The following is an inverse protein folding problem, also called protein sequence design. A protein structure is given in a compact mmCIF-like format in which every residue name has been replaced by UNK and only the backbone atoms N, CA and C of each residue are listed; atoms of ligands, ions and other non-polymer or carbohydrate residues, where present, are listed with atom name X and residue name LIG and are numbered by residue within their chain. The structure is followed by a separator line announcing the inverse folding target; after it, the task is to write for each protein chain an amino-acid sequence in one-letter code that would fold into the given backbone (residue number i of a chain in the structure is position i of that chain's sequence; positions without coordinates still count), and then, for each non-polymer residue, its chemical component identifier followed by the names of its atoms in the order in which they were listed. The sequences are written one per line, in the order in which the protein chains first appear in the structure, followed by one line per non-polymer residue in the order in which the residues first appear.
data_IF_048476081783
#
_entry.id   IF_048476081783
#
_cell.length_a   1.000
_cell.length_b   1.000
_cell.length_c   1.000
_cell.angle_alpha   90.00
_cell.angle_beta   90.00
_cell.angle_gamma   90.00
#
_symmetry.space_group_name_H-M   'P 1'
#
loop_
_entity.id
_entity.type
_entity.pdbx_description
1 polymer ?
#
# COMPACT_ATOMS: atom_id res chain seq x y z
N UNK A 1 16.20 -8.15 -2.05
CA UNK A 1 15.84 -7.85 -3.82
C UNK A 1 14.11 -7.45 -3.50
N UNK A 2 13.79 -6.49 -3.92
CA UNK A 2 12.68 -5.77 -3.94
C UNK A 2 11.51 -5.92 -5.16
N UNK A 3 10.49 -6.34 -5.32
CA UNK A 3 9.69 -6.00 -6.23
C UNK A 3 9.37 -4.58 -6.69
N UNK A 4 10.22 -4.26 -8.13
CA UNK A 4 9.50 -2.94 -9.01
C UNK A 4 7.88 -3.24 -9.60
N UNK A 5 7.15 -2.57 -8.73
CA UNK A 5 5.87 -2.62 -9.76
C UNK A 5 5.08 -1.06 -10.21
N UNK A 6 4.32 -1.39 -11.16
CA UNK A 6 3.63 0.28 -11.42
C UNK A 6 2.45 -0.05 -11.44
N UNK A 7 1.80 0.51 -10.71
CA UNK A 7 0.02 0.59 -10.38
C UNK A 7 -0.94 1.62 -11.50
N UNK A 8 -1.72 0.90 -12.31
CA UNK A 8 -2.64 1.94 -13.44
C UNK A 8 -3.59 2.21 -12.86
N UNK A 9 -4.15 3.27 -12.55
CA UNK A 9 -5.71 4.03 -12.62
C UNK A 9 -6.36 3.01 -12.12
N UNK A 10 -6.74 2.85 -10.85
CA UNK A 10 -7.65 2.41 -10.20
C UNK A 10 -6.69 0.99 -9.79
N UNK A 11 -5.73 0.82 -9.40
CA UNK A 11 -5.10 -0.31 -9.10
C UNK A 11 -4.24 0.18 -7.33
N UNK A 12 -4.78 -0.63 -6.45
CA UNK A 12 -4.50 -0.86 -5.50
C UNK A 12 -3.46 -1.76 -4.83
N UNK A 13 -2.58 -1.50 -3.68
CA UNK A 13 -1.46 -2.22 -3.36
C UNK A 13 -1.98 -1.97 -1.44
N UNK A 14 -1.84 -3.28 -0.59
CA UNK A 14 -1.83 -2.72 0.82
C UNK A 14 -0.29 -3.12 1.27
N UNK A 15 0.65 -2.14 2.17
CA UNK A 15 1.56 -2.30 2.64
C UNK A 15 1.74 -2.98 4.00
N UNK A 16 1.90 -3.88 4.01
CA UNK A 16 2.03 -4.69 5.47
C UNK A 16 3.08 -4.01 6.08
N UNK A 17 3.35 -4.29 7.52
CA UNK A 17 4.24 -3.95 8.54
C UNK A 17 5.25 -4.94 8.33
N UNK A 18 6.97 -4.32 9.08
CA UNK A 18 7.36 -4.70 8.38
C UNK A 18 7.92 -5.51 6.82
N UNK A 19 7.44 -4.66 6.53
CA UNK A 19 7.87 -4.57 5.08
C UNK A 19 8.48 -3.56 3.95
N UNK A 20 9.65 -3.63 3.45
CA UNK A 20 10.36 -2.32 3.00
C UNK A 20 10.01 -2.25 1.89
N UNK A 21 9.15 -0.56 1.69
CA UNK A 21 9.03 -0.07 0.00
C UNK A 21 9.10 1.34 -0.44
N UNK A 22 8.96 1.38 -1.33
CA UNK A 22 9.13 3.06 -1.57
C UNK A 22 8.12 3.33 -2.95
N UNK A 23 7.79 4.64 -2.34
CA UNK A 23 7.25 4.80 -3.63
C UNK A 23 7.99 6.27 -4.65
N UNK A 24 8.04 6.05 -5.65
CA UNK A 24 9.24 5.96 -6.90
C UNK A 24 8.85 7.47 -7.37
N UNK A 25 7.45 7.27 -8.13
CA UNK A 25 7.22 7.97 -9.06
C UNK A 25 5.27 7.61 -9.39
N UNK A 26 4.65 9.05 -9.42
CA UNK A 26 3.25 9.08 -9.73
C UNK A 26 2.75 9.87 -8.60
N UNK A 27 1.42 9.81 -8.77
CA UNK A 27 0.46 10.08 -8.12
C UNK A 27 -0.47 9.02 -7.26
N UNK A 28 -0.84 8.93 -6.20
CA UNK A 28 -1.75 7.47 -5.07
C UNK A 28 -2.56 8.22 -4.45
N UNK A 29 -3.24 8.00 -3.98
CA UNK A 29 -4.28 7.86 -3.11
C UNK A 29 -3.27 7.13 -1.79
N UNK A 30 -2.63 7.66 -0.63
CA UNK A 30 -2.06 6.95 0.72
C UNK A 30 -3.10 7.35 1.72
N UNK A 31 -3.80 5.93 2.42
CA UNK A 31 -4.61 5.76 3.40
C UNK A 31 -3.64 4.70 4.23
N UNK A 32 -3.33 5.56 5.86
CA UNK A 32 -2.02 4.75 6.74
C UNK A 32 -2.93 4.95 8.25
N UNK A 33 -2.60 4.11 9.49
CA UNK A 33 -2.94 4.32 10.25
C UNK A 33 -2.41 5.53 10.95
N UNK A 34 -2.62 6.09 12.16
CA UNK A 34 -1.91 7.57 12.44
C UNK A 34 -0.55 7.04 13.31
N UNK A 35 0.43 7.07 12.36
CA UNK A 35 1.56 6.56 12.91
C UNK A 35 2.52 7.18 12.02
N UNK A 36 3.45 7.78 12.74
CA UNK A 36 5.02 8.91 12.04
C UNK A 36 6.44 7.49 12.33
N UNK A 37 5.70 6.33 13.14
CA UNK A 37 7.15 5.71 12.75
C UNK A 37 8.04 4.80 11.82
N UNK A 38 8.63 5.51 11.33
CA UNK A 38 9.75 5.12 9.58
C UNK A 38 10.59 5.01 9.99
N UNK A 39 11.13 3.43 9.64
CA UNK A 39 12.67 2.87 9.45
C UNK A 39 13.20 3.08 8.23
N UNK A 40 13.68 4.12 8.18
CA UNK A 40 14.45 4.06 6.74
C UNK A 40 15.36 2.64 6.10
N UNK A 41 15.29 2.67 4.76
CA UNK A 41 15.99 1.26 4.02
C UNK A 41 16.85 2.06 3.36
N UNK A 42 16.83 3.05 2.85
CA UNK A 42 18.28 3.52 1.82
C UNK A 42 17.50 4.86 1.33
N UNK A 43 17.87 5.28 -0.22
CA UNK A 43 17.44 6.12 -0.89
C UNK A 43 17.27 7.34 0.00
N UNK A 44 17.98 7.72 1.13
CA UNK A 44 17.89 9.24 2.16
C UNK A 44 19.22 9.44 1.93
N UNK A 45 19.23 10.65 2.64
CA UNK A 45 20.78 11.01 2.82
C UNK A 45 20.66 11.09 4.43
N UNK A 46 19.44 10.72 5.30
CA UNK A 46 18.95 10.64 6.36
C UNK A 46 19.86 9.40 7.32
N UNK A 47 19.85 9.41 8.71
CA UNK A 47 20.23 8.15 9.19
C UNK A 47 20.12 7.36 9.21
N UNK A 48 20.03 6.00 9.18
CA UNK A 48 19.58 4.36 9.27
C UNK A 48 20.01 3.77 10.02
N UNK A 49 18.63 3.58 11.15
CA UNK A 49 19.24 2.45 11.88
C UNK A 49 18.86 0.88 11.40
N UNK A 50 20.33 0.17 10.83
CA UNK A 50 20.35 -0.80 10.38
C UNK A 50 20.03 -1.66 11.25
N UNK A 51 20.42 -2.19 12.90
CA UNK A 51 19.91 -3.07 13.43
C UNK A 51 18.68 -3.16 14.55
N UNK A 52 18.06 -2.05 14.22
CA UNK A 52 16.48 -2.06 14.35
C UNK A 52 15.46 -1.96 13.03
N UNK A 53 16.32 -2.04 11.58
CA UNK A 53 15.26 -2.61 10.60
C UNK A 53 15.36 -3.71 10.06
N UNK A 54 16.94 -4.24 10.67
CA UNK A 54 16.91 -5.66 9.87
C UNK A 54 15.77 -6.77 11.00
N UNK A 55 15.61 -5.88 12.55
CA UNK A 55 15.19 -6.95 13.44
C UNK A 55 13.88 -6.64 13.49
N UNK A 56 13.26 -5.46 12.98
CA UNK A 56 11.83 -5.49 12.67
C UNK A 56 11.54 -5.79 11.23
N UNK A 57 12.23 -6.00 10.27
CA UNK A 57 12.13 -6.98 8.74
C UNK A 57 11.39 -8.10 8.56
N UNK A 58 10.21 -8.27 8.18
CA UNK A 58 10.16 -9.80 7.74
C UNK A 58 10.76 -10.13 6.45
N UNK A 59 11.50 -11.05 6.53
CA UNK A 59 12.23 -11.65 5.37
C UNK A 59 11.88 -12.74 4.54
N UNK A 60 10.36 -13.03 3.95
CA UNK A 60 9.81 -13.52 3.25
C UNK A 60 9.69 -13.04 2.05
N UNK A 61 9.97 -13.59 1.02
CA UNK A 61 9.13 -13.25 -0.01
C UNK A 61 7.58 -12.93 -0.76
N UNK A 62 7.42 -11.87 -0.75
CA UNK A 62 6.09 -11.81 -1.48
C UNK A 62 5.62 -12.35 -2.91
N UNK A 63 5.24 -13.35 -3.17
CA UNK A 63 5.01 -13.15 -5.48
C UNK A 63 4.58 -11.77 -5.73
N UNK A 64 5.06 -11.97 -6.58
CA UNK A 64 4.58 -10.27 -7.44
C UNK A 64 2.84 -10.41 -7.83
N UNK A 65 2.32 -11.51 -8.15
CA UNK A 65 0.89 -11.82 -8.45
C UNK A 65 0.16 -11.29 -7.15
N UNK A 66 0.57 -11.61 -5.76
CA UNK A 66 -0.33 -11.05 -4.81
C UNK A 66 0.26 -9.91 -4.08
N UNK A 67 0.11 -8.87 -5.06
CA UNK A 67 0.71 -7.15 -4.36
C UNK A 67 -0.29 -6.45 -4.47
N UNK A 68 -1.15 -6.91 -5.62
CA UNK A 68 -2.41 -6.09 -5.76
C UNK A 68 -3.32 -6.40 -5.14
N UNK A 69 -4.15 -5.50 -4.81
CA UNK A 69 -4.98 -5.95 -3.60
C UNK A 69 -6.52 -5.50 -4.60
N UNK A 70 -7.12 -6.57 -4.88
CA UNK A 70 -8.47 -7.05 -5.86
C UNK A 70 -9.48 -6.29 -5.06
N UNK A 71 -9.94 -5.75 -6.00
CA UNK A 71 -11.31 -4.43 -5.21
C UNK A 71 -12.96 -5.75 -5.24
N UNK A 72 -13.41 -5.85 -4.30
CA UNK A 72 -14.75 -6.74 -4.75
C UNK A 72 -15.81 -5.57 -4.82
N UNK A 73 -16.61 -6.01 -5.56
CA UNK A 73 -18.01 -4.93 -6.04
C UNK A 73 -19.20 -5.34 -4.65
N UNK A 74 -19.75 -4.75 -4.31
CA UNK A 74 -21.00 -4.86 -3.78
C UNK A 74 -21.51 -3.51 -3.48
N UNK A 75 -22.72 -3.82 -3.09
CA UNK A 75 -23.43 -2.24 -2.83
C UNK A 75 -23.34 -1.13 -3.43
N UNK A 76 -22.96 -1.01 -4.79
CA UNK A 76 -23.16 -0.30 -5.49
C UNK A 76 -21.49 0.72 -5.73
N UNK A 77 -20.36 -0.04 -4.57
CA UNK A 77 -18.70 0.31 -5.00
C UNK A 77 -17.78 -0.82 -4.75
N UNK A 78 -16.75 -0.39 -5.23
CA UNK A 78 -15.69 -0.91 -5.68
C UNK A 78 -14.72 -0.93 -4.10
N UNK A 79 -14.72 -1.82 -3.49
CA UNK A 79 -14.54 -2.41 -1.88
C UNK A 79 -12.84 -2.52 -1.81
N UNK A 80 -12.44 -2.16 -1.24
CA UNK A 80 -10.48 -2.74 -1.11
C UNK A 80 -9.91 -3.46 0.55
N UNK A 81 -10.38 -4.50 -0.11
CA UNK A 81 -10.40 -5.22 1.65
C UNK A 81 -8.87 -5.53 2.29
N UNK A 82 -8.99 -4.36 3.19
CA UNK A 82 -7.77 -4.51 3.93
C UNK A 82 -7.45 -4.94 5.39
N UNK A 83 -6.61 -6.09 5.50
CA UNK A 83 -6.53 -6.50 7.25
C UNK A 83 -6.29 -5.86 8.09
N UNK A 84 -7.08 -4.77 8.50
CA UNK A 84 -6.58 -3.65 9.66
C UNK A 84 -8.12 -3.13 10.19
N UNK A 85 -8.27 -2.93 11.01
CA UNK A 85 -9.49 -2.47 11.44
C UNK A 85 -9.47 -0.91 11.53
N UNK A 86 -8.64 -0.29 11.43
CA UNK A 86 -8.15 1.03 11.47
C UNK A 86 -9.11 1.85 10.66
N UNK A 87 -9.14 1.26 8.89
CA UNK A 87 -9.63 2.35 8.22
C UNK A 87 -10.66 0.96 6.97
N UNK A 88 -11.11 1.50 6.26
CA UNK A 88 -11.79 1.07 4.64
C UNK A 88 -11.42 1.38 3.66
N UNK A 89 -11.46 1.32 2.47
CA UNK A 89 -11.52 2.04 1.59
C UNK A 89 -12.20 1.49 0.23
N UNK A 90 -13.10 2.02 -0.18
CA UNK A 90 -14.17 2.14 -1.12
C UNK A 90 -14.46 3.23 -2.43
N UNK A 91 -14.48 2.98 -3.48
CA UNK A 91 -14.41 3.53 -4.54
C UNK A 91 -16.01 3.72 -5.02
N UNK A 92 -16.84 4.75 -5.13
CA UNK A 92 -18.21 5.09 -5.51
C UNK A 92 -17.95 5.91 -7.19
N UNK A 93 -18.85 5.36 -8.37
CA UNK A 93 -18.35 6.09 -9.29
C UNK A 93 -19.99 6.77 -9.57
N UNK A 94 -19.95 7.91 -9.41
CA UNK A 94 -21.22 8.21 -10.01
C UNK A 94 -21.90 7.91 -11.08
N UNK A 95 -23.22 7.41 -11.40
CA UNK A 95 -23.96 7.17 -12.23
C UNK A 95 -24.13 8.67 -12.75
N UNK A 96 -24.01 9.20 -13.91
CA UNK A 96 -24.50 9.59 -14.62
C UNK A 96 -25.94 9.91 -15.07
N UNK A 97 -26.61 10.46 -14.24
CA UNK A 97 -27.89 11.25 -14.47
C UNK A 97 -27.71 11.96 -15.61
N UNK A 98 -28.28 11.61 -16.95
CA UNK A 98 -28.59 12.53 -17.49
C UNK A 98 -29.88 13.24 -17.92
N UNK A 99 -29.33 14.64 -17.41
CA UNK A 99 -31.09 15.58 -17.86
C UNK A 99 -31.21 15.75 -18.94
#
# INVERSE_FOLDING_TARGET
MLNLITLKPGEAMFLDACTPHAYIKGTALEIMANSDNVLRAGLTPKHIDVDELVSCTLFEPKPFDSLLTEAVLSEGGEHYPVPVPDFKFSIYTPTKVCK
#
